data_IF_459833205111
#
_entry.id   IF_459833205111
#
_cell.length_a   1.000
_cell.length_b   1.000
_cell.length_c   1.000
_cell.angle_alpha   90.00
_cell.angle_beta   90.00
_cell.angle_gamma   90.00
#
_symmetry.space_group_name_H-M   'P 1'
#
loop_
_entity.id
_entity.type
_entity.pdbx_description
1 polymer ?
#
# COMPACT_ATOMS: atom_id res chain seq x y z
N UNK A 1 51.56 27.66 50.20
CA UNK A 1 51.05 26.43 49.89
C UNK A 1 49.81 26.56 49.55
N UNK A 2 49.60 26.75 48.01
CA UNK A 2 48.15 27.06 47.68
C UNK A 2 48.04 26.65 45.83
N UNK A 3 48.05 25.34 45.77
CA UNK A 3 47.81 24.87 44.42
C UNK A 3 46.48 24.13 44.48
N UNK A 4 45.71 24.60 43.51
CA UNK A 4 44.22 23.68 42.51
C UNK A 4 43.14 24.62 42.91
N UNK A 5 43.05 25.30 42.03
CA UNK A 5 42.03 25.38 41.48
C UNK A 5 41.78 24.76 39.45
N UNK A 6 42.60 25.40 39.05
CA UNK A 6 43.32 25.02 37.71
C UNK A 6 42.67 23.27 37.14
N UNK A 7 42.55 22.34 37.76
CA UNK A 7 42.21 20.96 37.20
C UNK A 7 40.70 20.61 37.26
N UNK A 8 40.08 21.36 38.14
CA UNK A 8 38.49 21.44 38.03
C UNK A 8 38.13 21.95 36.83
N UNK A 9 38.58 23.16 35.71
CA UNK A 9 37.69 23.55 34.84
C UNK A 9 38.48 22.46 33.58
N UNK A 10 39.25 22.63 33.61
CA UNK A 10 39.96 21.50 32.27
C UNK A 10 38.63 20.61 31.79
N UNK A 11 38.32 19.33 32.98
CA UNK A 11 37.60 18.12 32.95
C UNK A 11 36.22 18.64 32.70
N UNK A 12 35.49 20.18 33.01
CA UNK A 12 34.04 20.60 32.60
C UNK A 12 34.20 20.76 30.98
N UNK A 13 35.11 21.28 30.37
CA UNK A 13 35.30 21.75 29.16
C UNK A 13 35.32 20.40 28.23
N UNK A 14 36.07 19.42 28.54
CA UNK A 14 35.91 17.87 27.71
C UNK A 14 35.00 17.00 27.85
N UNK A 15 33.75 17.70 28.78
CA UNK A 15 32.80 16.63 28.84
C UNK A 15 31.79 17.33 27.61
N UNK A 16 32.21 18.58 27.42
CA UNK A 16 30.91 19.55 26.32
C UNK A 16 31.35 18.89 24.72
N UNK A 17 32.61 18.63 24.70
CA UNK A 17 32.87 17.98 23.08
C UNK A 17 32.80 16.80 22.67
N UNK A 18 31.96 16.00 24.06
CA UNK A 18 30.79 14.63 23.45
C UNK A 18 29.24 15.22 23.02
N UNK A 19 28.54 16.24 23.20
CA UNK A 19 27.43 16.37 23.07
C UNK A 19 27.29 16.40 21.23
N UNK A 20 27.40 15.37 20.67
CA UNK A 20 26.64 15.10 18.86
C UNK A 20 25.45 15.91 19.29
N UNK A 21 25.25 17.10 18.30
CA UNK A 21 23.74 17.85 18.56
C UNK A 21 22.94 16.29 17.79
N UNK A 22 22.08 16.54 18.87
CA UNK A 22 21.02 15.90 18.39
C UNK A 22 20.58 16.15 17.27
N UNK A 23 20.18 15.92 16.15
CA UNK A 23 19.73 16.12 14.83
C UNK A 23 18.25 16.05 14.58
N UNK A 24 17.29 16.79 14.49
CA UNK A 24 16.26 16.44 14.05
C UNK A 24 15.69 15.36 13.26
N UNK A 25 15.41 14.26 13.49
CA UNK A 25 14.68 13.46 12.77
C UNK A 25 14.25 13.88 11.10
N UNK A 26 14.00 13.24 10.52
CA UNK A 26 13.63 13.48 8.83
C UNK A 26 11.97 13.29 8.69
N UNK A 27 11.12 14.26 9.07
CA UNK A 27 9.99 13.35 9.21
C UNK A 27 9.17 13.46 7.73
N UNK A 28 8.63 12.16 7.78
CA UNK A 28 7.84 11.69 6.37
C UNK A 28 6.75 11.08 6.91
N UNK A 29 5.88 11.58 5.83
CA UNK A 29 4.52 11.18 5.99
C UNK A 29 4.13 10.52 5.01
N UNK A 30 3.27 9.38 5.05
CA UNK A 30 2.61 9.05 3.83
C UNK A 30 1.68 8.93 3.78
N UNK A 31 0.93 9.05 2.33
CA UNK A 31 -0.86 8.97 2.15
C UNK A 31 -1.54 7.88 3.01
N UNK A 32 -1.48 6.19 2.17
CA UNK A 32 -1.80 5.12 3.01
C UNK A 32 -0.44 4.39 3.76
N UNK A 33 -0.74 3.41 4.42
CA UNK A 33 0.31 2.07 5.10
C UNK A 33 1.00 1.66 4.46
N UNK A 34 0.56 0.55 3.33
CA UNK A 34 1.65 0.65 2.59
C UNK A 34 2.72 1.18 2.03
N UNK A 35 2.88 2.11 1.75
CA UNK A 35 3.91 3.32 1.69
C UNK A 35 4.55 3.76 2.95
N UNK A 36 3.79 3.64 3.53
CA UNK A 36 4.44 3.84 5.32
C UNK A 36 5.57 2.92 5.76
N UNK A 37 4.98 1.47 5.19
CA UNK A 37 5.85 0.10 5.29
C UNK A 37 7.22 0.16 4.48
N UNK A 38 6.87 0.76 3.34
CA UNK A 38 8.18 0.64 2.54
C UNK A 38 9.03 1.43 2.99
N UNK A 39 8.86 2.95 3.56
CA UNK A 39 9.47 4.18 4.45
C UNK A 39 9.52 3.43 5.31
N UNK A 40 9.33 2.92 6.14
CA UNK A 40 9.88 2.38 7.37
C UNK A 40 10.88 1.22 7.03
N UNK A 41 11.17 0.43 6.30
CA UNK A 41 12.14 -0.65 5.66
C UNK A 41 13.41 0.45 5.44
N UNK A 42 13.11 2.08 4.77
CA UNK A 42 14.09 2.59 4.45
C UNK A 42 14.72 3.22 5.55
N UNK A 43 13.79 4.08 6.67
CA UNK A 43 13.99 4.42 7.62
C UNK A 43 14.79 3.73 8.85
N UNK A 44 14.84 2.56 8.80
CA UNK A 44 15.18 1.33 10.13
C UNK A 44 15.88 1.65 10.40
N UNK A 45 16.28 2.00 12.02
CA UNK A 45 17.46 2.82 12.83
C UNK A 45 17.50 3.78 12.38
N UNK A 46 16.78 4.84 12.00
CA UNK A 46 16.80 6.29 11.90
C UNK A 46 15.78 7.10 12.38
N UNK A 47 14.64 6.60 11.68
CA UNK A 47 13.38 7.78 11.83
C UNK A 47 12.06 6.31 11.62
N UNK A 48 11.10 7.01 12.27
CA UNK A 48 9.89 6.37 12.04
C UNK A 48 9.02 7.19 10.87
N UNK A 49 8.49 7.25 10.02
CA UNK A 49 7.67 7.61 9.02
C UNK A 49 6.15 7.36 10.07
N UNK A 50 5.24 8.50 9.55
CA UNK A 50 3.72 8.68 9.92
C UNK A 50 2.80 7.91 8.51
N UNK A 51 1.82 7.95 8.87
CA UNK A 51 0.85 7.72 7.62
C UNK A 51 -0.51 8.79 7.99
N UNK A 52 -1.05 9.02 6.87
CA UNK A 52 -2.05 10.13 6.78
C UNK A 52 -3.43 9.12 7.38
N UNK A 53 -4.10 8.49 6.19
CA UNK A 53 -5.30 7.87 6.45
C UNK A 53 -5.33 6.91 8.00
N UNK A 54 -5.97 7.17 8.77
CA UNK A 54 -6.13 6.07 10.13
C UNK A 54 -6.59 4.78 9.30
N UNK A 55 -6.22 3.63 10.13
CA UNK A 55 -6.78 2.49 9.95
C UNK A 55 -8.23 2.02 9.48
N UNK A 56 -8.26 1.33 8.23
CA UNK A 56 -9.81 1.49 7.62
C UNK A 56 -10.34 2.82 6.93
N UNK A 57 -9.81 3.56 7.03
CA UNK A 57 -10.05 4.73 5.98
C UNK A 57 -9.96 3.95 4.12
N UNK A 58 -10.88 4.40 3.55
CA UNK A 58 -10.55 4.26 2.19
C UNK A 58 -9.65 5.33 1.73
N UNK A 59 -8.55 5.33 0.60
CA UNK A 59 -7.75 6.03 -0.27
C UNK A 59 -8.90 6.66 -1.22
N UNK A 60 -10.20 6.20 -2.07
CA UNK A 60 -10.81 6.49 -3.12
C UNK A 60 -11.27 7.96 -2.25
N UNK A 61 -11.76 7.59 -0.82
CA UNK A 61 -13.36 8.05 -0.05
C UNK A 61 -12.55 8.75 1.13
N UNK A 62 -11.47 9.90 1.18
CA UNK A 62 -11.35 10.49 2.53
C UNK A 62 -11.26 12.13 2.53
N UNK A 63 -12.04 12.46 3.33
CA UNK A 63 -12.28 13.53 3.69
C UNK A 63 -11.27 13.85 5.10
N UNK A 64 -10.25 15.38 4.39
CA UNK A 64 -9.24 15.56 5.09
C UNK A 64 -9.87 16.40 6.15
N UNK A 65 -9.60 15.83 7.49
CA UNK A 65 -9.68 17.17 8.63
C UNK A 65 -8.69 18.01 9.03
N UNK A 66 -8.94 19.33 9.23
CA UNK A 66 -7.73 20.46 9.51
C UNK A 66 -6.30 20.04 10.07
N UNK A 67 -6.90 18.73 11.24
CA UNK A 67 -5.07 18.16 11.81
C UNK A 67 -4.53 17.56 10.45
N UNK A 68 -5.28 17.14 9.48
CA UNK A 68 -4.58 16.14 8.40
C UNK A 68 -3.67 17.30 7.26
N UNK A 69 -4.49 18.33 7.42
CA UNK A 69 -3.78 19.29 6.27
C UNK A 69 -2.65 20.06 7.10
N UNK A 70 -2.45 19.84 8.29
CA UNK A 70 -1.67 20.64 9.29
C UNK A 70 -0.14 20.04 9.13
N UNK A 71 -0.86 18.90 9.25
CA UNK A 71 0.55 17.24 8.79
C UNK A 71 1.20 17.38 7.77
N UNK A 72 0.61 17.63 6.57
CA UNK A 72 0.68 17.72 5.52
C UNK A 72 1.78 18.72 5.12
N UNK A 73 1.28 20.22 5.34
CA UNK A 73 1.74 21.39 5.27
C UNK A 73 3.53 21.07 5.91
N UNK A 74 3.24 20.71 7.39
CA UNK A 74 4.68 20.66 8.45
C UNK A 74 6.17 19.71 8.33
N UNK A 75 5.43 18.64 7.52
CA UNK A 75 6.02 17.30 7.55
C UNK A 75 7.27 17.51 6.26
N UNK A 76 8.77 17.32 6.57
CA UNK A 76 9.33 17.70 5.41
C UNK A 76 9.57 16.45 4.14
N UNK A 77 9.13 15.60 4.01
CA UNK A 77 8.64 14.76 2.82
C UNK A 77 7.53 13.75 2.94
N UNK A 78 6.74 14.25 1.76
CA UNK A 78 5.23 13.17 1.60
C UNK A 78 5.16 12.55 0.48
N UNK A 79 4.90 11.15 0.36
CA UNK A 79 4.66 10.55 -0.41
C UNK A 79 3.00 10.00 -0.50
N UNK A 80 2.72 10.25 -2.08
CA UNK A 80 1.22 9.40 -1.78
C UNK A 80 1.10 8.81 -3.23
N UNK A 81 0.15 7.94 -3.41
CA UNK A 81 0.08 6.81 -4.72
C UNK A 81 -0.06 7.85 -6.07
N UNK A 82 -0.84 9.34 -5.75
CA UNK A 82 -1.15 9.82 -6.95
C UNK A 82 -2.79 10.62 -7.19
N UNK A 83 -2.82 11.25 -8.26
CA UNK A 83 -4.31 11.63 -8.54
C UNK A 83 -5.35 10.81 -8.37
N UNK A 84 -5.23 9.67 -9.10
CA UNK A 84 -5.80 8.42 -9.79
C UNK A 84 -6.36 7.37 -8.67
N UNK A 85 -6.03 7.73 -7.33
CA UNK A 85 -6.14 6.84 -5.98
C UNK A 85 -6.42 8.02 -5.03
N UNK A 86 -5.87 8.88 -4.56
CA UNK A 86 -5.89 10.68 -3.38
C UNK A 86 -6.95 11.62 -3.93
N UNK A 87 -7.50 11.44 -4.94
CA UNK A 87 -7.87 12.21 -5.88
C UNK A 87 -8.26 13.82 -4.41
N UNK A 88 -8.47 14.31 -3.77
CA UNK A 88 -8.53 14.81 -2.46
C UNK A 88 -7.26 15.41 -2.48
N UNK A 89 -6.44 14.95 -2.27
CA UNK A 89 -5.48 15.72 -2.26
C UNK A 89 -4.47 16.44 -3.11
N UNK A 90 -5.11 16.82 -4.40
CA UNK A 90 -3.89 17.72 -5.13
C UNK A 90 -4.17 19.32 -4.74
N UNK A 91 -5.75 19.60 -4.43
CA UNK A 91 -5.62 21.17 -4.07
C UNK A 91 -5.18 21.45 -2.82
N UNK A 92 -4.72 20.51 -1.54
CA UNK A 92 -4.35 20.92 -0.56
C UNK A 92 -2.67 21.09 -1.02
N UNK A 93 -2.08 19.69 -1.66
CA UNK A 93 -0.67 19.76 -2.08
C UNK A 93 0.18 20.62 -3.00
N UNK A 94 -1.27 21.45 -3.62
CA UNK A 94 -0.72 22.86 -4.59
C UNK A 94 -0.17 23.90 -3.61
N UNK A 95 -0.72 23.97 -2.14
CA UNK A 95 -0.23 25.19 -1.06
C UNK A 95 1.23 24.42 -0.57
N UNK A 96 1.87 23.53 -0.39
CA UNK A 96 2.77 22.50 0.27
C UNK A 96 4.18 23.42 -0.31
N UNK A 97 4.99 23.35 0.89
CA UNK A 97 6.43 24.27 0.83
C UNK A 97 7.12 22.80 0.77
N UNK A 98 6.78 21.54 1.49
CA UNK A 98 7.83 20.51 1.25
C UNK A 98 7.89 19.61 -0.15
N UNK A 99 7.98 18.69 -0.35
CA UNK A 99 8.20 17.79 -1.55
C UNK A 99 7.23 16.95 -1.40
N UNK A 100 6.47 16.68 -2.24
CA UNK A 100 5.24 15.82 -2.29
C UNK A 100 5.95 15.02 -3.53
N UNK A 101 5.46 13.54 -3.65
CA UNK A 101 6.17 12.80 -4.51
C UNK A 101 4.83 12.09 -4.78
N UNK A 102 4.12 12.29 -6.00
CA UNK A 102 3.30 11.13 -6.47
C UNK A 102 4.12 9.82 -7.12
N UNK A 103 3.65 8.66 -6.49
CA UNK A 103 4.66 7.67 -6.61
C UNK A 103 4.25 7.45 -8.15
N UNK A 104 2.87 7.31 -8.54
CA UNK A 104 2.53 6.30 -10.23
C UNK A 104 3.76 7.51 -11.18
N UNK A 105 3.93 8.58 -10.93
CA UNK A 105 4.67 9.27 -11.83
C UNK A 105 6.02 9.20 -11.59
N UNK A 106 6.80 8.57 -10.90
CA UNK A 106 8.28 7.81 -10.94
C UNK A 106 8.62 7.21 -12.40
N UNK A 107 9.59 7.43 -12.77
CA UNK A 107 10.19 6.44 -14.02
C UNK A 107 10.54 5.02 -13.13
N UNK A 108 10.43 4.11 -14.18
CA UNK A 108 10.11 3.03 -14.04
C UNK A 108 9.20 2.17 -13.70
N UNK A 109 8.28 3.39 -13.10
CA UNK A 109 6.75 2.47 -12.78
C UNK A 109 5.97 1.51 -13.72
N UNK A 110 5.67 0.45 -13.17
CA UNK A 110 4.76 -0.24 -13.99
C UNK A 110 3.42 -0.20 -13.64
N UNK A 111 2.69 0.53 -14.87
CA UNK A 111 1.50 0.91 -14.77
C UNK A 111 0.36 0.44 -15.37
N UNK A 112 -0.66 -0.42 -15.00
CA UNK A 112 -1.90 -1.09 -15.38
C UNK A 112 -2.77 -0.50 -15.56
N UNK A 113 -3.57 -0.83 -16.79
CA UNK A 113 -4.67 0.43 -17.10
C UNK A 113 -6.07 -0.95 -16.69
N UNK A 114 -7.34 -0.42 -15.95
CA UNK A 114 -8.45 -1.36 -16.24
C UNK A 114 -8.81 -2.27 -17.45
N UNK A 115 -9.34 -3.09 -17.78
CA UNK A 115 -9.11 -3.69 -18.62
C UNK A 115 -11.06 -3.96 -18.95
N UNK A 116 -11.50 -4.13 -20.12
CA UNK A 116 -13.07 -4.07 -20.16
C UNK A 116 -12.89 -5.82 -19.91
N UNK A 117 -13.85 -6.18 -19.01
CA UNK A 117 -14.24 -7.59 -19.08
C UNK A 117 -15.66 -7.38 -20.03
N UNK A 118 -15.59 -7.97 -21.17
CA UNK A 118 -16.63 -8.12 -22.31
C UNK A 118 -17.60 -7.09 -22.04
N UNK A 119 -18.28 -6.31 -22.47
CA UNK A 119 -19.44 -5.20 -23.20
C UNK A 119 -20.54 -6.03 -23.17
N UNK A 120 -21.16 -6.49 -22.20
CA UNK A 120 -22.54 -6.81 -22.61
C UNK A 120 -23.10 -5.15 -22.29
N UNK A 121 -23.26 -4.73 -24.11
CA UNK A 121 -24.62 -3.83 -23.74
C UNK A 121 -25.40 -3.61 -22.79
N UNK A 122 -24.81 -2.49 -22.13
CA UNK A 122 -25.77 -1.04 -21.46
C UNK A 122 -25.52 -0.26 -20.82
N UNK A 123 -25.45 0.84 -21.54
CA UNK A 123 -25.55 2.12 -20.95
C UNK A 123 -26.53 2.79 -19.87
N UNK A 124 -26.41 3.04 -18.64
CA UNK A 124 -26.26 3.18 -17.52
C UNK A 124 -25.69 4.15 -17.05
N UNK A 125 -25.25 5.51 -17.42
CA UNK A 125 -24.29 6.34 -16.74
C UNK A 125 -24.72 6.49 -15.03
N UNK A 126 -24.14 6.08 -14.08
CA UNK A 126 -24.37 6.18 -13.43
C UNK A 126 -22.67 7.46 -12.82
N UNK A 127 -22.95 8.77 -12.99
CA UNK A 127 -21.86 9.70 -12.96
C UNK A 127 -20.89 9.91 -11.95
N UNK A 128 -20.85 9.19 -10.97
CA UNK A 128 -20.13 8.99 -9.90
C UNK A 128 -19.14 8.24 -9.65
N UNK A 129 -18.99 7.16 -10.86
CA UNK A 129 -17.71 5.93 -10.36
C UNK A 129 -16.88 6.34 -11.56
N UNK A 130 -15.63 7.26 -10.96
CA UNK A 130 -14.76 7.86 -11.70
C UNK A 130 -13.48 7.01 -11.96
N UNK A 131 -13.47 5.97 -10.61
CA UNK A 131 -11.67 5.76 -10.62
C UNK A 131 -11.78 4.60 -11.35
N UNK A 132 -12.58 3.39 -11.37
CA UNK A 132 -12.41 1.95 -12.25
C UNK A 132 -12.97 1.95 -13.32
N UNK A 133 -12.84 2.88 -14.56
CA UNK A 133 -13.37 2.70 -15.69
C UNK A 133 -12.37 2.27 -16.72
N UNK A 134 -12.97 1.51 -17.48
CA UNK A 134 -11.67 1.08 -18.39
C UNK A 134 -11.11 1.68 -19.13
N UNK A 135 -9.71 1.76 -19.20
CA UNK A 135 -8.57 2.65 -19.52
C UNK A 135 -8.10 3.72 -18.85
N UNK A 136 -8.41 3.69 -17.57
CA UNK A 136 -8.05 4.07 -16.41
C UNK A 136 -7.50 3.58 -15.80
N UNK A 137 -6.42 4.25 -14.89
CA UNK A 137 -4.77 3.98 -14.33
C UNK A 137 -5.73 3.13 -13.14
N UNK A 138 -5.53 1.55 -13.26
CA UNK A 138 -5.26 0.72 -11.94
C UNK A 138 -4.28 1.44 -10.66
N UNK A 139 -4.84 2.05 -9.57
CA UNK A 139 -3.76 2.91 -8.66
C UNK A 139 -3.23 2.26 -7.48
N UNK A 140 -3.84 0.81 -7.23
CA UNK A 140 -3.08 -0.16 -6.04
C UNK A 140 -2.04 -0.59 -6.89
N UNK A 141 -0.83 0.18 -7.56
CA UNK A 141 0.49 -0.18 -8.01
C UNK A 141 1.37 -0.71 -6.37
N UNK A 142 1.14 -0.25 -5.50
CA UNK A 142 1.81 -0.66 -4.18
C UNK A 142 1.87 -2.22 -3.88
N UNK A 143 1.11 -3.00 -4.85
CA UNK A 143 1.19 -4.89 -5.28
C UNK A 143 1.87 -5.52 -5.66
N UNK A 144 2.69 -4.71 -6.78
CA UNK A 144 3.73 -4.94 -7.49
C UNK A 144 4.92 -5.13 -6.41
N UNK A 145 5.57 -6.04 -6.30
CA UNK A 145 7.30 -6.53 -5.94
C UNK A 145 7.94 -5.33 -6.65
N UNK A 146 8.09 -4.88 -7.38
CA UNK A 146 8.84 -4.33 -8.91
C UNK A 146 8.74 -3.25 -8.62
N UNK A 147 7.20 -2.40 -8.27
CA UNK A 147 6.96 -1.04 -7.93
C UNK A 147 7.37 -0.79 -6.72
N UNK A 148 7.66 -1.74 -5.73
CA UNK A 148 7.87 -0.86 -4.35
C UNK A 148 9.35 -1.24 -4.14
N UNK A 149 9.82 -1.89 -4.93
CA UNK A 149 11.37 -1.13 -5.00
C UNK A 149 11.50 0.12 -6.29
N UNK A 150 11.07 0.57 -7.26
CA UNK A 150 11.62 1.81 -7.20
C UNK A 150 11.17 2.56 -6.23
N UNK A 151 9.68 2.59 -5.78
CA UNK A 151 9.43 3.44 -4.29
C UNK A 151 10.54 3.73 -3.75
N UNK A 152 11.03 2.33 -3.15
CA UNK A 152 11.97 2.30 -1.47
C UNK A 152 13.23 2.88 -2.14
N UNK A 153 13.48 2.78 -3.72
CA UNK A 153 15.07 3.91 -4.06
C UNK A 153 14.76 5.08 -4.10
N UNK A 154 13.38 5.65 -4.41
CA UNK A 154 12.96 7.09 -4.64
C UNK A 154 13.37 7.66 -3.55
N UNK A 155 12.84 6.91 -2.31
CA UNK A 155 12.68 7.36 -0.80
C UNK A 155 13.64 7.22 -0.04
N UNK A 156 14.86 6.74 -0.18
CA UNK A 156 16.54 6.13 0.06
C UNK A 156 17.12 7.09 -0.76
N UNK A 157 16.80 7.69 -1.75
CA UNK A 157 17.33 8.92 -1.98
C UNK A 157 17.37 10.17 -1.91
N UNK A 158 15.54 10.33 -1.97
CA UNK A 158 15.32 11.83 -1.32
C UNK A 158 15.74 11.68 0.32
N UNK A 159 15.87 11.06 1.26
CA UNK A 159 16.46 11.16 2.57
C UNK A 159 17.76 11.03 2.53
N UNK A 160 18.92 10.31 1.80
CA UNK A 160 20.11 10.53 1.63
C UNK A 160 20.18 12.30 1.29
N UNK A 161 19.65 13.03 0.20
CA UNK A 161 19.45 14.06 0.25
C UNK A 161 19.08 15.32 1.34
N UNK A 162 18.18 14.93 2.02
CA UNK A 162 17.35 15.63 2.85
C UNK A 162 18.48 15.44 4.25
N UNK A 163 18.79 14.01 4.54
CA UNK A 163 19.72 13.88 5.64
C UNK A 163 21.31 13.38 5.50
N UNK A 164 21.97 13.77 4.90
CA UNK A 164 23.07 13.35 4.05
C UNK A 164 24.18 12.46 5.15
N UNK A 165 23.95 12.75 6.63
CA UNK A 165 24.39 12.13 7.79
C UNK A 165 24.11 10.86 7.94
N UNK A 166 22.71 10.43 7.93
CA UNK A 166 22.62 9.42 7.39
C UNK A 166 22.40 8.16 5.91
N UNK A 167 22.58 9.23 5.43
CA UNK A 167 22.73 8.45 3.41
C UNK A 167 23.34 7.30 3.66
N UNK A 168 24.34 7.06 3.81
CA UNK A 168 24.80 5.26 4.51
C UNK A 168 23.97 4.30 4.61
N UNK A 169 23.39 4.92 5.71
CA UNK A 169 22.07 3.75 6.24
C UNK A 169 21.08 3.82 5.51
N UNK A 170 20.38 4.94 4.82
CA UNK A 170 19.39 4.78 4.14
C UNK A 170 19.86 4.07 2.97
N UNK A 171 20.68 3.66 2.11
CA UNK A 171 21.40 3.07 1.16
C UNK A 171 21.97 1.43 1.46
N UNK A 172 21.78 1.11 2.81
CA UNK A 172 22.04 0.02 3.19
C UNK A 172 21.06 -0.47 3.67
N UNK A 173 19.78 0.06 4.03
CA UNK A 173 18.32 -0.50 4.03
C UNK A 173 17.93 -0.75 3.26
N UNK A 174 17.91 0.36 2.15
CA UNK A 174 17.13 0.29 0.64
C UNK A 174 18.28 -1.41 0.00
N UNK A 175 19.19 -1.67 0.43
CA UNK A 175 19.96 -3.05 -0.23
C UNK A 175 19.45 -4.03 0.22
N UNK A 176 19.13 -3.95 1.89
CA UNK A 176 18.46 -5.14 2.83
C UNK A 176 17.13 -5.00 2.24
N UNK A 177 16.54 -4.24 2.03
CA UNK A 177 14.85 -4.32 1.82
C UNK A 177 14.81 -5.23 0.04
N UNK A 178 15.60 -5.00 -0.89
CA UNK A 178 15.63 -4.69 -1.80
C UNK A 178 16.15 -7.10 -2.02
N UNK A 179 16.74 -7.30 -1.38
CA UNK A 179 17.58 -8.61 -1.01
C UNK A 179 16.51 -9.98 -0.21
N UNK A 180 15.74 -9.10 0.59
CA UNK A 180 14.10 -9.44 1.45
C UNK A 180 13.64 -9.96 0.51
N UNK A 181 13.00 -8.83 -0.22
CA UNK A 181 11.94 -8.67 -1.09
C UNK A 181 12.25 -9.57 -2.75
N UNK A 182 13.39 -9.69 -2.97
CA UNK A 182 13.60 -10.82 -3.37
C UNK A 182 13.84 -11.53 -3.47
N UNK A 183 14.03 -12.72 -2.05
CA UNK A 183 13.99 -13.72 -1.80
C UNK A 183 12.36 -14.14 -1.44
N UNK A 184 11.54 -13.26 -1.03
CA UNK A 184 10.06 -13.78 -0.47
C UNK A 184 9.25 -13.66 -2.15
N UNK A 185 9.43 -13.23 -3.14
CA UNK A 185 9.00 -12.49 -4.33
C UNK A 185 9.09 -14.18 -4.82
N UNK A 186 10.02 -14.83 -4.98
CA UNK A 186 10.67 -16.21 -5.31
C UNK A 186 9.85 -17.12 -5.17
N UNK A 187 9.51 -17.46 -3.35
CA UNK A 187 8.44 -18.69 -2.71
C UNK A 187 7.05 -18.02 -2.64
N UNK A 188 6.71 -16.50 -3.14
CA UNK A 188 5.40 -16.30 -3.22
C UNK A 188 4.70 -16.95 -5.16
N UNK A 189 6.05 -16.73 -6.01
CA UNK A 189 5.41 -17.17 -6.93
C UNK A 189 5.32 -18.72 -7.12
N UNK A 190 6.55 -19.30 -6.39
CA UNK A 190 6.38 -20.81 -6.42
C UNK A 190 5.23 -21.50 -5.73
N UNK A 191 5.01 -20.93 -4.52
CA UNK A 191 3.97 -21.21 -4.03
C UNK A 191 2.14 -20.67 -4.80
N UNK A 192 2.33 -19.37 -4.79
CA UNK A 192 0.92 -19.32 -5.44
C UNK A 192 0.81 -19.67 -7.14
N UNK A 193 1.49 -19.61 -7.72
CA UNK A 193 1.64 -20.29 -9.41
C UNK A 193 1.27 -21.64 -9.17
N UNK A 194 1.08 -22.43 -8.19
CA UNK A 194 0.22 -23.44 -7.99
C UNK A 194 -1.12 -23.69 -8.07
N UNK A 195 -1.54 -22.53 -7.43
CA UNK A 195 -3.15 -21.93 -7.57
C UNK A 195 -3.64 -21.05 -8.87
N UNK A 196 -2.69 -21.44 -10.34
CA UNK A 196 -3.10 -20.84 -10.93
C UNK A 196 -4.49 -21.59 -11.51
N UNK A 197 -5.43 -20.78 -12.33
CA UNK A 197 -6.63 -21.31 -12.61
C UNK A 197 -7.53 -21.86 -11.87
N UNK A 198 -7.41 -21.92 -9.93
CA UNK A 198 -8.61 -21.81 -9.42
C UNK A 198 -9.69 -20.74 -9.42
N UNK A 199 -10.62 -20.98 -9.61
CA UNK A 199 -11.99 -19.61 -9.70
C UNK A 199 -12.05 -18.75 -8.09
N UNK A 200 -11.70 -17.55 -8.11
CA UNK A 200 -12.15 -16.60 -7.48
C UNK A 200 -12.76 -15.25 -7.63
N UNK A 201 -13.78 -14.47 -6.83
CA UNK A 201 -13.72 -13.57 -7.15
C UNK A 201 -13.67 -12.14 -6.28
N UNK A 202 -13.64 -11.19 -6.30
CA UNK A 202 -13.17 -9.86 -5.46
C UNK A 202 -14.36 -9.34 -5.56
N UNK A 203 -14.66 -8.46 -4.81
CA UNK A 203 -15.61 -7.67 -4.12
C UNK A 203 -14.83 -6.07 -4.76
N UNK A 204 -13.70 -5.62 -4.79
CA UNK A 204 -13.52 -4.60 -5.50
C UNK A 204 -11.88 -5.19 -6.23
N UNK A 205 -11.93 -4.39 -7.86
CA UNK A 205 -10.43 -4.84 -8.08
C UNK A 205 -9.68 -3.80 -7.92
N UNK A 206 -9.08 -4.90 -6.77
CA UNK A 206 -7.77 -3.78 -6.60
C UNK A 206 -6.06 -4.77 -6.58
N UNK A 207 -6.68 -5.81 -6.55
CA UNK A 207 -5.29 -7.30 -6.57
C UNK A 207 -4.68 -7.64 -7.88
N UNK A 208 -4.81 -7.00 -9.10
CA UNK A 208 -4.85 -7.31 -10.28
C UNK A 208 -3.19 -6.74 -10.59
N UNK A 209 -2.20 -6.01 -10.01
CA UNK A 209 -1.18 -6.27 -9.63
C UNK A 209 -0.03 -7.03 -9.14
N UNK A 210 -1.00 -7.75 -8.09
CA UNK A 210 -0.70 -8.72 -7.01
C UNK A 210 -0.90 -10.21 -8.06
N UNK A 211 -2.09 -9.92 -8.95
CA UNK A 211 -2.68 -11.43 -9.45
C UNK A 211 -1.54 -11.79 -10.70
N UNK A 212 -1.02 -10.68 -11.43
CA UNK A 212 0.44 -10.45 -12.46
C UNK A 212 1.37 -10.66 -11.71
N UNK A 213 1.89 -10.04 -10.40
CA UNK A 213 2.90 -10.88 -10.07
C UNK A 213 3.43 -12.68 -10.16
N UNK A 214 2.30 -12.86 -9.69
CA UNK A 214 1.91 -14.47 -9.37
C UNK A 214 0.94 -15.66 -9.98
N UNK A 215 0.80 -15.02 -11.10
CA UNK A 215 0.15 -15.98 -11.88
C UNK A 215 -1.75 -16.31 -11.39
N UNK A 216 -1.62 -15.63 -10.81
CA UNK A 216 -3.39 -15.67 -10.30
C UNK A 216 -3.95 -14.62 -11.32
N UNK A 217 -5.72 -15.17 -11.16
CA UNK A 217 -6.24 -14.53 -12.37
C UNK A 217 -7.81 -14.17 -11.76
N UNK A 218 -8.46 -13.42 -11.01
CA UNK A 218 -9.99 -13.43 -10.47
C UNK A 218 -11.11 -13.86 -11.89
N UNK A 219 -11.55 -14.42 -11.60
CA UNK A 219 -13.43 -14.76 -12.61
C UNK A 219 -14.06 -13.93 -12.48
N UNK A 220 -14.29 -12.54 -11.91
CA UNK A 220 -15.01 -11.97 -12.07
C UNK A 220 -14.96 -10.62 -10.46
N UNK A 221 -15.18 -9.63 -10.77
CA UNK A 221 -15.52 -8.41 -9.79
C UNK A 221 -17.02 -8.23 -9.81
N UNK A 222 -17.63 -8.46 -8.27
CA UNK A 222 -18.83 -7.59 -7.73
C UNK A 222 -18.79 -6.33 -7.70
N UNK A 223 -17.80 -5.32 -8.03
CA UNK A 223 -17.94 -3.89 -7.77
C UNK A 223 -17.33 -2.99 -8.17
N UNK A 224 -17.13 -2.00 -8.94
CA UNK A 224 -16.30 -1.07 -9.27
C UNK A 224 -15.56 -0.55 -8.49
N UNK A 225 -16.37 -0.05 -6.79
CA UNK A 225 -14.91 -0.39 -5.63
C UNK A 225 -15.58 -0.09 -4.24
N UNK A 226 -14.93 -0.85 -3.32
CA UNK A 226 -15.48 -0.99 -2.33
C UNK A 226 -16.50 -0.43 -1.49
N UNK A 227 -17.17 1.28 -2.37
CA UNK A 227 -17.80 1.75 -1.51
C UNK A 227 -19.20 1.33 -2.57
N UNK A 228 -19.36 0.99 -3.61
CA UNK A 228 -20.26 1.21 -4.56
C UNK A 228 -21.05 0.00 -4.52
N UNK A 229 -22.58 0.46 -3.87
CA UNK A 229 -23.34 -1.03 -4.33
C UNK A 229 -23.74 -1.00 -5.57
N UNK A 230 -23.05 -2.61 -5.75
CA UNK A 230 -23.64 -3.15 -7.50
C UNK A 230 -25.26 -3.28 -7.59
N UNK A 231 -25.54 -2.98 -8.92
CA UNK A 231 -27.12 -2.59 -9.07
C UNK A 231 -27.72 -4.37 -8.96
N UNK A 232 -28.74 -4.67 -9.32
CA UNK A 232 -29.67 -5.90 -9.15
C UNK A 232 -29.43 -6.55 -10.30
N UNK A 233 -29.06 -6.38 -11.49
CA UNK A 233 -28.34 -6.95 -12.87
C UNK A 233 -27.32 -7.55 -12.68
N UNK A 234 -26.43 -6.96 -12.05
CA UNK A 234 -25.51 -6.76 -12.03
C UNK A 234 -24.95 -8.31 -11.01
N UNK A 235 -25.73 -8.00 -9.54
CA UNK A 235 -25.92 -8.93 -8.74
C UNK A 235 -26.05 -10.68 -9.15
N UNK A 236 -27.28 -10.37 -10.05
CA UNK A 236 -27.87 -11.71 -10.42
C UNK A 236 -26.36 -12.15 -11.49
N UNK A 237 -26.12 -11.09 -12.09
CA UNK A 237 -24.91 -11.63 -13.69
C UNK A 237 -23.48 -12.39 -12.37
N UNK A 238 -23.16 -12.08 -11.74
CA UNK A 238 -21.66 -12.32 -10.74
C UNK A 238 -22.81 -13.43 -9.77
N UNK A 239 -24.03 -13.77 -9.54
CA UNK A 239 -24.20 -15.01 -9.02
C UNK A 239 -24.47 -15.94 -10.05
N UNK A 240 -24.86 -16.02 -11.41
CA UNK A 240 -24.89 -16.84 -12.33
C UNK A 240 -23.51 -16.92 -12.95
N UNK A 241 -22.84 -16.29 -12.94
CA UNK A 241 -20.72 -16.86 -13.04
C UNK A 241 -20.07 -17.63 -11.99
N UNK A 242 -20.88 -17.34 -10.42
CA UNK A 242 -20.15 -17.93 -9.58
C UNK A 242 -20.78 -19.39 -9.24
N UNK A 243 -22.26 -19.63 -9.83
CA UNK A 243 -22.64 -21.07 -9.80
C UNK A 243 -22.30 -21.96 -10.98
N UNK A 244 -21.76 -21.08 -12.27
CA UNK A 244 -21.11 -21.70 -13.37
C UNK A 244 -19.86 -22.05 -13.20
N UNK A 245 -19.17 -21.26 -12.29
CA UNK A 245 -17.41 -21.40 -11.77
C UNK A 245 -17.68 -22.75 -10.75
N UNK A 246 -18.92 -23.43 -9.89
CA UNK A 246 -18.60 -24.24 -8.93
C UNK A 246 -17.91 -23.64 -7.94
N UNK A 247 -17.25 -24.87 -7.06
CA UNK A 247 -16.24 -24.51 -5.67
C UNK A 247 -15.15 -23.47 -6.34
N UNK A 248 -15.78 -22.43 -5.45
CA UNK A 248 -15.02 -20.83 -5.70
C UNK A 248 -14.68 -20.13 -4.77
N UNK A 249 -13.71 -19.44 -4.54
CA UNK A 249 -13.29 -18.29 -3.36
C UNK A 249 -13.98 -16.59 -3.66
N UNK A 250 -14.93 -16.14 -2.80
CA UNK A 250 -14.99 -14.75 -2.77
C UNK A 250 -14.51 -14.20 -1.68
N UNK A 251 -13.60 -13.16 -1.88
CA UNK A 251 -13.03 -12.20 -1.37
C UNK A 251 -13.40 -10.95 -1.02
N UNK A 252 -13.44 -10.47 0.28
CA UNK A 252 -13.68 -8.99 0.18
C UNK A 252 -12.47 -8.33 1.05
N UNK A 253 -12.54 -7.36 1.02
CA UNK A 253 -11.37 -6.37 1.79
C UNK A 253 -11.83 -5.51 3.24
N UNK A 254 -11.26 -6.00 4.58
CA UNK A 254 -11.49 -5.70 5.77
C UNK A 254 -11.25 -4.29 5.80
N UNK A 255 -12.03 -3.38 6.62
CA UNK A 255 -12.98 -3.73 7.65
C UNK A 255 -14.14 -4.39 7.30
N UNK A 256 -14.72 -4.30 5.60
CA UNK A 256 -15.47 -4.08 5.12
C UNK A 256 -16.04 -5.50 4.72
N UNK A 257 -17.10 -6.02 5.37
CA UNK A 257 -17.68 -7.41 4.88
C UNK A 257 -18.55 -7.15 4.22
N UNK A 258 -19.01 -7.08 3.11
CA UNK A 258 -19.96 -6.87 2.29
C UNK A 258 -21.32 -7.70 2.67
N UNK A 259 -22.56 -7.31 3.20
CA UNK A 259 -23.48 -8.54 3.56
C UNK A 259 -24.03 -8.89 1.98
N UNK A 260 -23.71 -8.42 1.36
CA UNK A 260 -24.21 -8.97 -0.70
C UNK A 260 -23.24 -10.26 -0.66
N UNK A 261 -21.82 -10.13 0.09
CA UNK A 261 -21.03 -11.38 -0.65
C UNK A 261 -22.04 -12.54 0.08
N UNK A 262 -22.37 -12.57 1.88
CA UNK A 262 -23.15 -13.61 2.12
C UNK A 262 -24.46 -13.79 1.69
N UNK A 263 -25.33 -13.06 0.76
CA UNK A 263 -26.32 -13.09 0.01
C UNK A 263 -26.28 -14.31 -1.12
N UNK A 264 -25.01 -14.09 -1.86
CA UNK A 264 -24.31 -14.47 -3.06
C UNK A 264 -24.01 -15.71 -3.20
N UNK A 265 -23.61 -16.03 -1.48
CA UNK A 265 -22.74 -17.47 -1.78
C UNK A 265 -23.49 -18.63 -0.58
N UNK A 266 -25.20 -18.17 -0.80
CA UNK A 266 -26.12 -18.54 -0.31
C UNK A 266 -26.68 -20.07 -1.11
N UNK A 267 -26.58 -21.14 -0.42
CA UNK A 267 -26.78 -21.90 -1.80
C UNK A 267 -25.95 -22.57 -2.33
N UNK A 268 -24.50 -21.84 -2.42
CA UNK A 268 -23.68 -22.18 -3.51
C UNK A 268 -22.12 -23.00 -2.84
N UNK A 269 -21.56 -23.66 -4.09
CA UNK A 269 -20.24 -24.43 -3.02
C UNK A 269 -19.32 -23.29 -2.92
N UNK A 270 -19.22 -22.28 -2.52
CA UNK A 270 -18.00 -21.08 -2.57
C UNK A 270 -17.45 -20.90 -1.01
N UNK A 271 -16.60 -20.35 -1.07
CA UNK A 271 -15.83 -20.09 0.47
C UNK A 271 -15.57 -18.08 0.62
N UNK A 272 -15.86 -17.49 1.57
CA UNK A 272 -15.89 -16.50 2.24
C UNK A 272 -14.42 -16.33 2.64
N UNK A 273 -13.78 -15.11 2.14
CA UNK A 273 -12.37 -14.94 2.94
C UNK A 273 -11.87 -13.56 2.66
N UNK A 274 -10.91 -12.76 2.84
CA UNK A 274 -10.38 -11.19 3.50
C UNK A 274 -8.91 -11.54 2.51
N UNK A 275 -9.40 -10.36 1.81
CA UNK A 275 -7.45 -9.60 1.37
C UNK A 275 -7.31 -8.93 1.95
N UNK A 276 -6.40 -8.22 2.82
CA UNK A 276 -6.67 -6.80 3.48
C UNK A 276 -4.75 -6.40 2.04
N UNK A 277 -5.53 -5.26 1.35
CA UNK A 277 -4.31 -4.46 0.52
C UNK A 277 -3.99 -3.37 1.03
N UNK A 278 -4.30 -3.17 2.22
CA UNK A 278 -3.83 -2.11 2.82
C UNK A 278 -2.96 -2.47 4.05
N UNK A 279 -2.70 -3.66 4.59
CA UNK A 279 -2.47 -4.36 5.83
C UNK A 279 -2.51 -3.14 7.15
N UNK A 280 -3.67 -3.63 7.24
CA UNK A 280 -4.58 -2.89 8.46
C UNK A 280 -3.42 -3.26 9.89
N UNK A 281 -3.25 -4.46 9.87
CA UNK A 281 -2.62 -4.89 11.07
C UNK A 281 -1.45 -5.47 11.23
N UNK A 282 -0.53 -5.43 9.79
CA UNK A 282 0.97 -5.15 9.41
C UNK A 282 1.46 -4.26 10.51
N UNK A 283 2.42 -4.24 11.22
CA UNK A 283 3.57 -4.07 12.19
C UNK A 283 4.70 -2.84 11.42
N UNK A 284 4.78 -1.71 11.62
CA UNK A 284 5.48 -0.62 10.79
C UNK A 284 6.71 -1.01 11.40
N UNK A 285 7.38 -1.78 10.73
CA UNK A 285 8.82 -2.37 10.51
C UNK A 285 9.63 -2.63 9.62
N UNK A 286 10.48 -2.64 9.82
CA UNK A 286 11.24 -2.67 8.62
C UNK A 286 11.06 -3.99 7.53
N UNK A 287 10.31 -5.09 8.05
CA UNK A 287 9.84 -5.62 7.11
C UNK A 287 8.56 -5.81 6.78
N UNK A 288 7.72 -4.60 7.24
CA UNK A 288 6.24 -4.47 6.99
C UNK A 288 5.99 -5.16 6.34
N UNK A 289 6.53 -4.77 4.66
CA UNK A 289 5.91 -4.33 3.12
C UNK A 289 5.76 -5.99 3.11
N UNK A 290 7.14 -6.79 2.96
CA UNK A 290 7.03 -8.05 3.22
C UNK A 290 6.05 -8.54 4.03
N UNK A 291 5.52 -8.53 4.99
CA UNK A 291 4.70 -9.14 5.48
C UNK A 291 3.49 -9.25 5.05
N UNK A 292 3.10 -7.38 4.68
CA UNK A 292 2.27 -7.25 3.67
C UNK A 292 2.23 -8.46 2.48
N UNK A 293 2.45 -8.67 2.04
CA UNK A 293 2.51 -9.58 0.92
C UNK A 293 2.79 -10.93 1.01
N UNK A 294 3.65 -11.54 2.10
CA UNK A 294 3.13 -12.77 2.89
C UNK A 294 1.97 -12.79 3.42
N UNK A 295 1.20 -11.68 3.95
CA UNK A 295 -0.40 -12.09 4.51
C UNK A 295 -1.57 -12.10 3.20
N UNK A 296 -1.18 -11.54 2.17
CA UNK A 296 -2.43 -11.84 1.21
C UNK A 296 -1.90 -12.83 0.63
N UNK A 297 -0.60 -13.38 -0.02
CA UNK A 297 -0.63 -14.49 -0.71
C UNK A 297 -0.92 -15.90 0.29
N UNK A 298 -0.68 -16.07 2.49
CA UNK A 298 -1.73 -16.39 3.09
C UNK A 298 -2.80 -16.48 3.18
N UNK A 299 -3.49 -15.46 2.72
CA UNK A 299 -5.19 -15.57 2.49
C UNK A 299 -5.91 -16.18 1.29
N UNK A 300 -5.14 -15.72 0.08
CA UNK A 300 -5.51 -16.59 -1.04
C UNK A 300 -5.30 -17.69 -1.15
N UNK A 301 -3.83 -17.69 -0.57
CA UNK A 301 -3.37 -19.65 -0.70
C UNK A 301 -4.70 -20.42 0.43
N UNK A 302 -5.17 -19.80 1.72
CA UNK A 302 -5.93 -20.34 2.73
C UNK A 302 -7.34 -20.41 2.49
N UNK A 303 -7.67 -19.89 1.37
CA UNK A 303 -8.85 -20.15 0.53
C UNK A 303 -8.94 -21.09 -0.75
N UNK A 304 -7.98 -21.22 -1.70
CA UNK A 304 -8.09 -21.35 -2.96
C UNK A 304 -6.64 -22.78 -2.88
N UNK A 305 -6.56 -23.16 -1.91
CA UNK A 305 -6.18 -24.50 -1.33
C UNK A 305 -6.96 -25.25 -1.39
N UNK A 306 -8.59 -25.05 -0.72
CA UNK A 306 -9.22 -26.06 -0.45
C UNK A 306 -10.27 -26.16 -1.34
N UNK A 307 -10.24 -25.33 -1.94
CA UNK A 307 -11.12 -26.04 -3.62
C UNK A 307 -10.19 -27.12 -4.08
#
# INVERSE_FOLDING_TARGET
MTLRPFVLLSACFALFLLASPARAEVSVLTSIKPLQLVAAAIQDGVGQPDVLLPPGASPHQYALRPSDVRRLREVQLFYWIGPDLENFLPKVLAGRQGASVAVQDLPGMHLRKFVNFEEEEHAGHDEHDHDHRPGMLDAHLWLLPANARTIAARMAEDLAQVDPANAGRYRANLKAFEERLGGLDGKLRERLGKLAGKPFFVFHEAFDYFEEAYGLRHTGVFAVSAEVQPGARHVAAMRAQLKAAGPACIFSEPPLRPRLADTLSEGLPVRLAELDDLGVNVSVDANGYENLLNNLAGEFAGCLEKL
#
